data_IF_429701656773
#
_entry.id   IF_429701656773
#
_cell.length_a   1.000
_cell.length_b   1.000
_cell.length_c   1.000
_cell.angle_alpha   90.00
_cell.angle_beta   90.00
_cell.angle_gamma   90.00
#
_symmetry.space_group_name_H-M   'P 1'
#
loop_
_entity.id
_entity.type
_entity.pdbx_description
1 polymer ?
#
# COMPACT_ATOMS: atom_id res chain seq x y z
N UNK A 1 2.08 29.66 -56.78
CA UNK A 1 2.72 28.87 -55.95
C UNK A 1 2.63 29.46 -54.41
N UNK A 2 2.05 28.55 -53.87
CA UNK A 2 2.00 28.69 -52.44
C UNK A 2 3.46 28.28 -51.34
N UNK A 3 3.39 29.71 -51.38
CA UNK A 3 4.15 29.98 -50.17
C UNK A 3 3.65 29.14 -48.53
N UNK A 4 4.22 27.88 -48.78
CA UNK A 4 3.68 27.33 -47.00
C UNK A 4 4.67 27.81 -46.16
N UNK A 5 4.07 28.16 -45.48
CA UNK A 5 3.99 29.11 -44.14
C UNK A 5 4.87 28.29 -42.72
N UNK A 6 6.46 28.04 -42.81
CA UNK A 6 6.75 27.37 -42.52
C UNK A 6 6.64 27.86 -41.07
N UNK A 7 6.75 29.49 -40.66
CA UNK A 7 6.98 29.85 -39.31
C UNK A 7 5.42 29.58 -38.48
N UNK A 8 4.52 29.66 -38.97
CA UNK A 8 3.18 29.18 -38.36
C UNK A 8 3.46 27.90 -38.16
N UNK A 9 3.93 26.71 -38.60
CA UNK A 9 4.10 25.10 -38.29
C UNK A 9 4.85 25.27 -36.82
N UNK A 10 6.16 25.82 -37.02
CA UNK A 10 6.89 25.91 -36.30
C UNK A 10 6.30 26.62 -34.68
N UNK A 11 5.83 27.24 -34.97
CA UNK A 11 4.91 27.77 -33.40
C UNK A 11 3.91 26.96 -33.23
N UNK A 12 3.28 25.83 -34.07
CA UNK A 12 2.47 25.11 -33.62
C UNK A 12 3.13 23.73 -32.93
N UNK A 13 4.13 23.37 -33.44
CA UNK A 13 5.07 22.25 -32.99
C UNK A 13 5.58 22.69 -31.40
N UNK A 14 6.06 24.16 -31.66
CA UNK A 14 6.23 24.62 -30.01
C UNK A 14 5.22 24.92 -28.99
N UNK A 15 4.66 24.54 -29.53
CA UNK A 15 3.00 25.02 -28.38
C UNK A 15 2.91 23.63 -28.18
N UNK A 16 2.78 22.28 -29.43
CA UNK A 16 2.39 21.07 -28.63
C UNK A 16 3.28 20.25 -28.07
N UNK A 17 4.97 20.61 -28.49
CA UNK A 17 5.98 19.91 -27.52
C UNK A 17 5.83 20.63 -25.87
N UNK A 18 5.45 22.15 -25.83
CA UNK A 18 5.12 22.40 -24.22
C UNK A 18 4.14 21.97 -23.66
N UNK A 19 3.20 21.61 -24.26
CA UNK A 19 1.88 20.57 -23.69
C UNK A 19 2.55 19.31 -23.52
N UNK A 20 2.84 18.81 -24.29
CA UNK A 20 3.61 17.77 -23.42
C UNK A 20 4.57 17.14 -22.31
N UNK A 21 5.29 18.56 -22.64
CA UNK A 21 6.30 18.42 -21.08
C UNK A 21 5.25 19.13 -19.69
N UNK A 22 4.42 19.56 -19.92
CA UNK A 22 3.17 19.83 -18.94
C UNK A 22 2.70 18.52 -18.29
N UNK A 23 2.21 17.40 -18.97
CA UNK A 23 1.71 16.27 -18.73
C UNK A 23 2.99 14.91 -18.13
N UNK A 24 3.99 15.39 -17.78
CA UNK A 24 5.13 15.05 -17.40
C UNK A 24 5.20 14.56 -15.46
N UNK A 25 4.63 15.16 -14.88
CA UNK A 25 4.65 15.30 -13.46
C UNK A 25 3.56 15.32 -12.82
N UNK A 26 2.64 14.12 -13.04
CA UNK A 26 1.98 13.73 -12.09
C UNK A 26 2.58 12.69 -10.96
N UNK A 27 3.09 13.39 -9.94
CA UNK A 27 2.83 12.30 -8.55
C UNK A 27 2.28 11.64 -8.41
N UNK A 28 2.16 10.63 -7.92
CA UNK A 28 1.38 9.80 -7.37
C UNK A 28 0.24 10.21 -6.50
N UNK A 29 -0.53 10.40 -6.77
CA UNK A 29 -1.77 10.84 -6.09
C UNK A 29 -2.30 9.83 -4.94
N UNK A 30 -1.66 10.07 -3.64
CA UNK A 30 -2.61 9.30 -2.37
C UNK A 30 -3.35 9.54 -1.72
N UNK A 31 -4.65 8.77 -2.45
CA UNK A 31 -6.34 9.26 -1.86
C UNK A 31 -6.22 8.52 0.03
N UNK A 32 -6.85 8.88 0.66
CA UNK A 32 -7.53 8.64 1.87
C UNK A 32 -7.91 6.87 1.40
N UNK A 33 -7.64 5.98 2.35
CA UNK A 33 -8.42 4.65 2.43
C UNK A 33 -9.91 4.72 2.13
N UNK A 34 -10.38 3.96 2.07
CA UNK A 34 -12.06 4.07 1.73
C UNK A 34 -12.38 3.35 3.26
N UNK A 35 -12.99 4.07 3.75
CA UNK A 35 -13.52 3.72 4.90
C UNK A 35 -14.40 2.60 5.10
N UNK A 36 -14.13 1.71 5.98
CA UNK A 36 -14.72 0.31 6.01
C UNK A 36 -15.33 0.47 7.63
N UNK A 37 -16.38 -0.95 7.87
CA UNK A 37 -17.33 -0.91 9.23
C UNK A 37 -16.31 -1.30 10.41
N UNK A 38 -15.09 -1.23 10.05
CA UNK A 38 -13.86 -2.20 11.16
C UNK A 38 -13.50 -1.12 11.89
N UNK A 39 -13.75 0.16 12.34
CA UNK A 39 -13.87 1.25 12.87
C UNK A 39 -12.73 1.42 13.15
N UNK A 40 -11.86 1.52 11.95
CA UNK A 40 -10.91 2.58 11.48
C UNK A 40 -10.96 3.74 11.13
N UNK A 41 -10.40 4.82 11.29
CA UNK A 41 -10.69 6.24 11.12
C UNK A 41 -9.74 6.34 9.38
N UNK A 42 -9.91 6.54 8.71
CA UNK A 42 -8.74 6.84 8.00
C UNK A 42 -8.34 8.62 7.42
N UNK A 43 -7.82 8.45 6.82
CA UNK A 43 -7.10 9.81 6.19
C UNK A 43 -6.28 10.15 5.29
N UNK A 44 -5.63 11.31 5.15
CA UNK A 44 -4.43 10.97 4.04
C UNK A 44 -3.19 11.44 4.62
N UNK A 45 -2.24 11.04 3.98
CA UNK A 45 -0.81 11.39 4.50
C UNK A 45 -0.51 12.48 4.94
N UNK A 46 -1.08 13.92 4.04
CA UNK A 46 -0.75 15.34 4.51
C UNK A 46 -1.63 15.56 5.79
N UNK A 47 -2.85 15.08 5.80
CA UNK A 47 -3.57 15.20 7.44
C UNK A 47 -2.62 14.79 8.83
N UNK A 48 -1.91 13.59 8.75
CA UNK A 48 -0.96 13.10 9.38
C UNK A 48 0.55 14.09 9.53
N UNK A 49 0.37 14.54 8.51
CA UNK A 49 2.04 15.24 8.26
C UNK A 49 2.98 14.15 7.74
N UNK A 50 2.80 13.61 6.51
CA UNK A 50 3.50 12.25 6.16
C UNK A 50 4.08 12.82 4.94
N UNK A 51 5.36 12.64 4.71
CA UNK A 51 5.72 13.04 3.52
C UNK A 51 5.25 12.20 2.27
N UNK A 52 4.78 12.28 1.21
CA UNK A 52 4.26 11.21 0.33
C UNK A 52 5.34 10.84 -0.30
N UNK A 53 6.49 11.70 -0.69
CA UNK A 53 7.79 10.68 -1.37
C UNK A 53 8.39 10.14 -0.80
N UNK A 54 8.94 9.56 0.20
CA UNK A 54 9.30 8.44 0.85
C UNK A 54 8.36 6.98 0.34
N UNK A 55 7.12 7.39 0.77
CA UNK A 55 5.99 6.61 0.43
C UNK A 55 5.75 5.89 -0.97
N UNK A 56 5.84 6.84 -1.82
CA UNK A 56 5.79 6.61 -3.42
C UNK A 56 6.61 6.06 -3.86
N UNK A 57 8.49 6.02 -3.58
CA UNK A 57 9.25 5.36 -3.55
C UNK A 57 9.43 3.80 -2.96
N UNK A 58 8.65 3.72 -1.64
CA UNK A 58 8.89 2.46 -1.11
C UNK A 58 7.81 1.38 -1.96
N UNK A 59 6.41 2.17 -2.26
CA UNK A 59 5.43 1.36 -3.40
C UNK A 59 6.19 0.92 -4.39
N UNK A 60 6.48 2.42 -5.53
CA UNK A 60 7.60 1.57 -6.84
C UNK A 60 8.71 0.55 -6.66
N UNK A 61 9.39 0.36 -5.43
CA UNK A 61 10.41 -0.44 -5.09
C UNK A 61 9.60 -1.89 -5.28
N UNK A 62 8.08 -2.01 -4.12
CA UNK A 62 7.66 -2.99 -4.44
C UNK A 62 6.73 -3.46 -5.58
N UNK A 63 6.26 -3.01 -6.13
CA UNK A 63 5.58 -3.23 -7.64
C UNK A 63 6.75 -3.34 -8.37
N UNK A 64 8.24 -2.67 -8.60
CA UNK A 64 8.96 -3.50 -9.23
C UNK A 64 9.99 -4.84 -9.25
N UNK A 65 9.36 -5.09 -8.22
CA UNK A 65 9.94 -6.43 -7.57
C UNK A 65 11.25 -6.35 -6.82
N UNK A 66 11.71 -5.40 -6.04
CA UNK A 66 12.65 -5.46 -5.19
C UNK A 66 12.53 -5.48 -4.01
N UNK A 67 11.74 -5.36 -3.87
CA UNK A 67 10.45 -6.54 -2.30
C UNK A 67 10.23 -7.39 -2.75
N UNK A 68 10.70 -8.63 -3.08
CA UNK A 68 9.87 -10.07 -2.52
C UNK A 68 8.42 -10.00 -1.46
N UNK A 69 7.70 -11.08 -1.99
CA UNK A 69 6.25 -11.15 -0.77
C UNK A 69 6.09 -10.40 -0.18
N UNK A 70 6.00 -8.72 -0.47
CA UNK A 70 4.94 -7.58 0.05
C UNK A 70 3.91 -8.31 -0.58
N UNK A 71 2.65 -8.33 0.42
CA UNK A 71 0.99 -8.93 -0.25
C UNK A 71 -0.01 -7.25 0.13
N UNK A 72 1.15 -6.64 1.34
CA UNK A 72 0.08 -5.63 1.43
C UNK A 72 1.20 -4.43 1.94
N UNK A 73 0.66 -3.41 2.13
CA UNK A 73 1.52 -2.36 2.76
C UNK A 73 0.62 -0.84 3.46
N UNK A 74 0.45 -1.02 4.91
CA UNK A 74 -0.81 -0.24 5.45
C UNK A 74 -0.23 0.71 6.03
N UNK A 75 -0.35 1.90 6.29
CA UNK A 75 0.44 2.78 7.23
C UNK A 75 -0.46 3.51 8.26
N UNK A 76 -0.44 2.76 9.46
CA UNK A 76 -1.62 3.78 10.52
C UNK A 76 -0.69 4.96 11.33
N UNK A 77 -1.15 6.27 11.34
CA UNK A 77 -0.51 7.05 12.30
C UNK A 77 -1.72 8.07 12.80
N UNK A 78 -1.41 8.82 14.37
CA UNK A 78 -2.38 9.10 15.39
C UNK A 78 -3.76 8.72 15.20
N UNK A 79 -3.34 6.89 15.07
CA UNK A 79 -4.84 6.27 14.81
C UNK A 79 -6.08 6.53 13.59
N UNK A 80 -5.26 6.49 12.83
CA UNK A 80 -5.72 7.04 11.39
C UNK A 80 -5.06 5.50 10.29
N UNK A 81 -5.84 5.34 9.67
CA UNK A 81 -5.59 4.00 8.24
C UNK A 81 -4.89 5.77 7.47
N UNK A 82 -3.95 5.28 7.00
CA UNK A 82 -3.69 6.69 5.74
C UNK A 82 -2.74 6.09 4.76
N UNK A 83 -2.70 4.80 4.60
CA UNK A 83 -2.23 4.17 3.78
C UNK A 83 -3.07 2.76 3.24
N UNK A 84 -3.11 2.08 1.96
CA UNK A 84 -3.54 0.76 2.25
C UNK A 84 -3.83 0.62 0.98
N UNK A 85 -2.81 -0.64 0.53
CA UNK A 85 -2.15 -1.35 -0.32
C UNK A 85 -2.10 -2.74 -0.37
N UNK A 86 -1.93 -3.17 -1.92
CA UNK A 86 -1.88 -4.24 -2.18
C UNK A 86 -1.06 -4.86 -3.22
N UNK A 87 -0.87 -5.76 -3.11
CA UNK A 87 0.10 -6.50 -4.50
C UNK A 87 0.08 -8.17 -4.26
N UNK A 88 -0.12 -8.08 -5.86
CA UNK A 88 0.20 -9.60 -6.10
C UNK A 88 0.94 -10.45 -5.40
N UNK A 89 0.97 -11.44 -5.84
CA UNK A 89 2.31 -12.28 -4.96
C UNK A 89 1.80 -13.97 -4.41
N UNK A 90 2.56 -14.85 -4.84
CA UNK A 90 2.42 -16.49 -4.23
C UNK A 90 1.78 -16.67 -2.76
N UNK A 91 1.34 -17.22 -2.79
CA UNK A 91 0.66 -17.44 -1.58
C UNK A 91 1.30 -18.64 -0.94
N UNK A 92 1.57 -18.47 0.31
CA UNK A 92 2.40 -19.20 1.40
C UNK A 92 1.96 -20.58 1.53
N UNK A 93 2.32 -21.35 0.93
CA UNK A 93 2.36 -23.16 0.73
C UNK A 93 3.50 -24.14 1.38
N UNK A 94 3.03 -24.62 2.73
CA UNK A 94 4.18 -25.46 3.15
C UNK A 94 4.75 -26.45 2.48
N UNK A 95 3.57 -26.94 1.24
CA UNK A 95 4.44 -27.93 0.84
C UNK A 95 4.54 -27.69 -1.02
N UNK A 96 4.70 -26.72 -0.99
CA UNK A 96 5.71 -25.52 -2.69
C UNK A 96 7.06 -25.70 -2.26
N UNK A 97 8.19 -25.99 -3.20
CA UNK A 97 9.11 -25.06 -3.48
C UNK A 97 9.69 -24.04 -3.21
N UNK A 98 10.70 -23.52 -2.54
CA UNK A 98 10.21 -22.48 -2.20
C UNK A 98 9.23 -21.63 -1.21
N UNK A 99 8.39 -22.83 -0.36
CA UNK A 99 7.35 -22.17 0.01
C UNK A 99 5.95 -21.24 -1.35
N UNK A 100 6.83 -21.21 -2.39
CA UNK A 100 5.65 -20.35 -3.44
C UNK A 100 4.33 -20.80 -3.50
N UNK A 101 3.17 -20.55 -3.03
CA UNK A 101 2.21 -21.29 -3.30
C UNK A 101 1.70 -21.00 -4.81
N UNK A 102 0.14 -20.87 -5.32
CA UNK A 102 -0.50 -20.54 -6.42
C UNK A 102 -0.38 -18.63 -6.44
N UNK A 103 0.16 -18.25 -7.06
CA UNK A 103 0.11 -16.91 -7.48
C UNK A 103 -1.28 -16.25 -7.36
N UNK A 104 -1.73 -15.32 -6.73
CA UNK A 104 -2.99 -14.48 -6.60
C UNK A 104 -2.94 -12.74 -6.19
N UNK A 105 -4.18 -12.54 -6.16
CA UNK A 105 -4.43 -10.83 -6.44
C UNK A 105 -4.78 -11.29 -4.79
N UNK A 106 -4.20 -10.08 -3.78
CA UNK A 106 -4.60 -9.59 -2.23
C UNK A 106 -5.30 -8.91 -2.30
N UNK A 107 -5.84 -8.85 -1.48
CA UNK A 107 -7.03 -7.47 -1.27
C UNK A 107 -7.76 -7.25 0.45
N UNK A 108 -8.53 -6.59 1.13
CA UNK A 108 -8.19 -6.41 2.75
C UNK A 108 -9.31 -7.77 2.74
N UNK A 109 -9.95 -8.33 2.08
CA UNK A 109 -10.75 -9.64 2.46
C UNK A 109 -9.74 -11.03 2.12
N UNK A 110 -8.55 -10.55 1.96
CA UNK A 110 -7.93 -12.22 1.35
C UNK A 110 -7.43 -12.23 2.49
N UNK A 111 -7.88 -14.07 3.20
CA UNK A 111 -7.42 -14.73 3.48
C UNK A 111 -5.44 -14.63 4.00
N UNK A 112 -4.79 -14.26 5.04
CA UNK A 112 -3.07 -14.04 4.64
C UNK A 112 -2.39 -14.66 6.09
N UNK A 113 -1.57 -15.68 5.51
CA UNK A 113 -0.76 -16.41 6.70
C UNK A 113 0.11 -15.29 7.67
N UNK A 114 -0.34 -15.54 8.84
CA UNK A 114 0.43 -14.15 9.70
C UNK A 114 1.18 -14.65 10.62
N UNK A 115 1.94 -16.00 10.53
CA UNK A 115 2.99 -16.77 11.09
C UNK A 115 3.43 -16.36 12.32
N UNK A 116 4.24 -15.95 12.90
CA UNK A 116 4.74 -15.66 14.51
C UNK A 116 3.71 -14.56 14.91
N UNK A 117 2.96 -13.70 14.11
CA UNK A 117 2.31 -12.46 14.61
C UNK A 117 1.25 -13.05 15.49
N UNK A 118 0.61 -14.46 15.10
CA UNK A 118 -0.29 -15.33 15.32
C UNK A 118 0.06 -15.51 17.23
N UNK A 119 1.32 -15.17 17.37
CA UNK A 119 1.46 -15.23 19.46
C UNK A 119 1.27 -13.88 19.75
N UNK A 120 1.16 -12.75 19.23
CA UNK A 120 0.78 -10.97 19.74
C UNK A 120 -0.62 -11.82 20.14
N UNK A 121 -1.69 -12.13 18.94
CA UNK A 121 -3.18 -12.57 19.36
C UNK A 121 -3.37 -13.78 20.33
N UNK A 122 -2.95 -14.53 20.78
CA UNK A 122 -2.35 -15.47 21.95
C UNK A 122 -2.12 -14.57 23.12
N UNK A 123 -0.97 -13.84 23.43
CA UNK A 123 -0.86 -13.38 24.09
C UNK A 123 -1.70 -12.22 24.62
N UNK A 124 -2.47 -11.64 24.16
CA UNK A 124 -3.54 -10.90 24.14
C UNK A 124 -4.89 -11.43 24.53
N UNK A 125 -5.16 -12.56 24.32
CA UNK A 125 -6.15 -13.79 24.55
C UNK A 125 -6.01 -13.98 25.75
N UNK A 126 -4.64 -14.47 26.28
CA UNK A 126 -4.47 -15.10 27.27
C UNK A 126 -4.62 -13.64 28.71
N UNK A 127 -4.26 -12.50 28.43
CA UNK A 127 -4.26 -11.13 29.00
C UNK A 127 -6.06 -11.23 28.97
N UNK A 128 -7.04 -11.28 28.48
CA UNK A 128 -8.19 -11.07 28.28
C UNK A 128 -8.58 -11.94 29.97
N UNK A 129 -8.29 -13.40 29.23
CA UNK A 129 -9.06 -14.54 30.42
C UNK A 129 -8.33 -14.57 31.65
N UNK A 130 -7.17 -13.76 31.79
CA UNK A 130 -6.54 -13.22 32.73
C UNK A 130 -7.52 -12.60 33.81
N UNK A 131 -7.75 -11.14 33.26
CA UNK A 131 -8.55 -9.90 33.84
C UNK A 131 -9.92 -10.89 33.75
N UNK A 132 -10.65 -11.51 33.22
CA UNK A 132 -12.24 -11.81 33.66
C UNK A 132 -12.40 -13.50 34.58
N UNK A 133 -10.65 -13.69 34.74
CA UNK A 133 -10.52 -14.51 35.87
C UNK A 133 -10.74 -16.09 35.41
N UNK A 134 -10.68 -16.07 34.35
CA UNK A 134 -10.74 -17.55 33.50
C UNK A 134 -9.82 -18.55 33.48
N UNK A 135 -8.51 -17.98 33.83
CA UNK A 135 -7.56 -18.47 34.44
C UNK A 135 -6.86 -18.07 35.49
N UNK A 136 -6.17 -18.21 36.00
CA UNK A 136 -4.68 -17.69 36.97
C UNK A 136 -4.09 -16.84 35.94
N UNK A 137 -3.11 -15.67 36.94
CA UNK A 137 -2.29 -15.16 36.61
C UNK A 137 -0.70 -15.43 36.23
N UNK A 138 0.42 -14.94 35.53
CA UNK A 138 1.61 -15.84 35.40
C UNK A 138 2.23 -15.99 36.43
N UNK A 139 1.62 -15.83 37.53
CA UNK A 139 2.47 -16.15 39.05
C UNK A 139 2.03 -17.23 39.83
N UNK A 140 0.82 -17.61 39.51
CA UNK A 140 0.16 -18.71 39.63
C UNK A 140 0.76 -19.95 39.18
#
# INVERSE_FOLDING_TARGET
MAHLNLRKWGRIALLFALLLLITACSGEQFEAPATAVDGWQTGSLDEVGLDEVPVAQALRRIRSGEYEDVHSLLIVKDGRLVLEEYFPGHVWSYNAEHFEGPYAEFDRDTPHTIMSVTKAFTSAAVGIAVEQGAIGSEQD
#
